data_IF_062763009931
#
_entry.id   IF_062763009931
#
_cell.length_a   1.000
_cell.length_b   1.000
_cell.length_c   1.000
_cell.angle_alpha   90.00
_cell.angle_beta   90.00
_cell.angle_gamma   90.00
#
_symmetry.space_group_name_H-M   'P 1'
#
loop_
_entity.id
_entity.type
_entity.pdbx_description
1 polymer ?
#
# COMPACT_ATOMS: atom_id res chain seq x y z
N UNK A 1 2.46 4.52 6.86
CA UNK A 1 2.03 5.47 6.10
C UNK A 1 2.30 7.36 6.54
N UNK A 2 1.84 7.53 7.24
CA UNK A 2 1.40 8.75 8.06
C UNK A 2 2.87 9.89 7.64
N UNK A 3 3.95 9.29 8.06
CA UNK A 3 4.98 10.31 7.53
C UNK A 3 5.27 10.13 6.46
N UNK A 4 5.46 9.75 5.93
CA UNK A 4 5.00 9.41 4.40
C UNK A 4 4.50 10.58 3.76
N UNK A 5 3.52 10.69 3.76
CA UNK A 5 2.24 11.82 3.82
C UNK A 5 2.64 13.15 3.89
N UNK A 6 2.82 12.92 5.26
CA UNK A 6 3.37 14.29 6.07
C UNK A 6 4.80 14.95 5.22
N UNK A 7 5.94 14.28 5.32
CA UNK A 7 7.15 14.14 4.37
C UNK A 7 6.96 14.81 3.24
N UNK A 8 6.21 14.37 2.07
CA UNK A 8 5.21 14.39 0.85
C UNK A 8 4.74 15.55 0.56
N UNK A 9 3.37 15.34 1.23
CA UNK A 9 2.33 16.23 1.04
C UNK A 9 1.99 17.39 1.98
N UNK A 10 1.96 17.23 2.91
CA UNK A 10 1.44 18.03 3.96
C UNK A 10 2.34 18.88 4.34
N UNK A 11 3.65 19.13 4.43
CA UNK A 11 4.73 19.91 4.52
C UNK A 11 5.45 20.48 3.57
N UNK A 12 5.70 21.93 3.60
CA UNK A 12 6.15 22.63 2.61
C UNK A 12 7.68 21.95 2.67
N UNK A 13 8.44 22.43 1.35
CA UNK A 13 9.36 21.62 0.95
C UNK A 13 10.73 21.84 1.46
N UNK A 14 11.06 23.00 2.36
CA UNK A 14 11.52 23.39 2.68
C UNK A 14 11.57 23.28 4.76
N UNK A 15 10.14 22.35 5.20
CA UNK A 15 10.51 21.52 6.47
C UNK A 15 10.32 19.89 5.91
N UNK A 16 10.91 19.59 4.89
CA UNK A 16 10.89 18.28 4.67
C UNK A 16 12.30 17.48 5.21
N UNK A 17 11.86 16.61 5.63
CA UNK A 17 13.17 15.52 6.15
C UNK A 17 13.23 14.53 5.19
N UNK A 18 14.50 14.43 4.84
CA UNK A 18 14.36 13.16 4.04
C UNK A 18 14.99 12.45 4.73
N UNK A 19 15.31 12.58 5.70
CA UNK A 19 16.11 11.29 6.82
C UNK A 19 14.54 10.34 7.15
N UNK A 20 13.88 11.31 7.72
CA UNK A 20 12.25 10.80 7.93
C UNK A 20 11.37 9.95 6.98
N UNK A 21 11.52 10.62 5.65
CA UNK A 21 10.76 10.25 4.98
C UNK A 21 11.58 8.66 4.40
N UNK A 22 13.19 8.88 4.37
CA UNK A 22 13.58 7.39 3.92
C UNK A 22 13.55 5.93 5.10
N UNK A 23 13.69 6.67 6.21
CA UNK A 23 13.03 5.92 7.16
C UNK A 23 11.40 5.05 7.27
N UNK A 24 10.48 6.07 6.88
CA UNK A 24 9.27 5.54 7.02
C UNK A 24 9.13 5.13 5.27
N UNK A 25 9.52 5.36 4.79
CA UNK A 25 9.11 4.82 3.62
C UNK A 25 10.38 3.08 3.38
N UNK A 26 11.33 2.66 4.32
CA UNK A 26 11.92 1.36 4.18
C UNK A 26 11.36 0.72 5.56
N UNK A 27 10.59 1.28 6.35
CA UNK A 27 9.69 0.44 6.97
C UNK A 27 8.43 0.10 6.81
N UNK A 28 7.43 0.83 5.91
CA UNK A 28 6.84 0.04 5.17
C UNK A 28 6.82 -0.76 4.11
N UNK A 29 8.11 -0.89 3.71
CA UNK A 29 8.29 -1.50 2.63
C UNK A 29 8.92 -2.96 3.28
N UNK A 30 9.22 -3.40 4.22
CA UNK A 30 9.91 -4.12 4.97
C UNK A 30 8.18 -4.68 5.99
N UNK A 31 7.67 -3.78 6.49
CA UNK A 31 6.23 -4.50 7.03
C UNK A 31 5.52 -4.99 6.22
N UNK A 32 5.53 -5.06 4.48
CA UNK A 32 5.39 -5.26 3.39
C UNK A 32 5.58 -6.73 3.01
N UNK A 33 6.68 -7.42 3.90
CA UNK A 33 7.44 -8.56 3.29
C UNK A 33 6.23 -9.29 4.15
N UNK A 34 5.66 -9.70 5.16
CA UNK A 34 5.23 -10.62 5.55
C UNK A 34 3.84 -11.12 5.01
N UNK A 35 3.29 -9.74 4.55
CA UNK A 35 1.70 -9.89 3.65
C UNK A 35 1.89 -10.46 2.66
N UNK A 36 3.02 -10.05 1.17
CA UNK A 36 3.67 -10.80 0.36
C UNK A 36 3.55 -12.37 0.44
N UNK A 37 4.52 -12.69 2.05
CA UNK A 37 5.16 -14.15 1.84
C UNK A 37 3.19 -14.80 2.09
N UNK A 38 2.63 -14.22 2.42
CA UNK A 38 1.24 -14.67 3.05
C UNK A 38 -0.03 -15.03 1.74
N UNK A 39 0.48 -13.94 1.02
CA UNK A 39 -0.51 -14.14 -0.31
C UNK A 39 0.91 -14.97 -2.01
N UNK A 40 1.43 -15.62 -1.15
CA UNK A 40 2.17 -16.88 -1.97
C UNK A 40 0.99 -17.61 -2.52
N UNK A 41 0.18 -17.97 -1.99
CA UNK A 41 -0.65 -19.21 -2.15
C UNK A 41 -2.32 -18.65 -1.82
N UNK A 42 -2.52 -17.20 -2.06
CA UNK A 42 -3.76 -16.81 -1.70
C UNK A 42 -4.06 -15.91 -3.14
N UNK A 43 -5.45 -15.86 -3.33
CA UNK A 43 -6.07 -14.80 -4.30
C UNK A 43 -6.32 -13.29 -3.18
N UNK A 44 -6.48 -13.68 -1.71
CA UNK A 44 -6.74 -12.42 -0.81
C UNK A 44 -6.44 -12.92 0.40
N UNK A 45 -5.96 -11.49 1.35
CA UNK A 45 -5.37 -12.11 2.77
C UNK A 45 -5.85 -13.49 3.24
N UNK A 46 -7.10 -13.61 3.35
CA UNK A 46 -7.67 -15.03 4.06
C UNK A 46 -8.02 -16.24 2.88
N UNK A 47 -7.36 -16.01 2.01
CA UNK A 47 -8.28 -16.88 0.61
C UNK A 47 -9.13 -16.14 -0.06
N UNK A 48 -10.61 -16.02 0.26
CA UNK A 48 -11.22 -15.67 -0.23
C UNK A 48 -11.43 -13.90 0.55
N UNK A 49 -12.29 -13.05 -0.49
CA UNK A 49 -12.63 -12.19 -0.55
C UNK A 49 -13.38 -11.49 1.29
N UNK A 50 -12.62 -10.41 2.08
CA UNK A 50 -13.05 -10.32 3.08
C UNK A 50 -13.03 -9.25 3.91
N UNK A 51 -13.09 -8.54 4.82
CA UNK A 51 -13.52 -7.83 5.87
C UNK A 51 -11.57 -7.29 5.85
N UNK A 52 -10.95 -8.04 5.96
CA UNK A 52 -9.36 -8.02 5.90
C UNK A 52 -8.89 -6.85 4.84
N UNK A 53 -9.79 -7.73 3.74
CA UNK A 53 -8.94 -6.96 2.44
C UNK A 53 -9.84 -5.26 2.23
N UNK A 54 -10.63 -4.68 2.69
CA UNK A 54 -11.38 -3.72 3.44
C UNK A 54 -10.56 -2.85 3.67
N UNK A 55 -9.73 -3.54 5.49
CA UNK A 55 -9.09 -2.79 6.08
C UNK A 55 -7.08 -2.65 5.65
N UNK A 56 -6.76 -3.69 5.15
CA UNK A 56 -5.21 -3.75 4.47
C UNK A 56 -5.04 -3.73 3.10
N UNK A 57 -6.35 -3.85 2.20
CA UNK A 57 -6.25 -3.74 0.64
C UNK A 57 -6.08 -2.39 0.26
N UNK A 58 -6.67 -1.16 0.22
CA UNK A 58 -6.27 0.19 0.58
C UNK A 58 -4.85 0.52 0.55
N UNK A 59 -4.42 -0.12 1.98
CA UNK A 59 -3.27 0.10 2.66
C UNK A 59 -1.94 -0.35 1.51
N UNK A 60 -1.99 -1.75 0.94
CA UNK A 60 -1.73 -2.09 0.57
C UNK A 60 -1.47 -0.80 -1.23
N UNK A 61 -2.87 -0.96 -1.39
CA UNK A 61 -2.74 -0.27 -2.61
C UNK A 61 -2.15 1.20 -2.60
N UNK A 62 -2.09 2.17 -1.40
CA UNK A 62 -1.82 3.48 -1.16
C UNK A 62 0.02 2.95 -1.30
N UNK A 63 0.52 2.08 -0.47
CA UNK A 63 1.96 1.86 -0.65
C UNK A 63 2.61 1.31 -1.77
N UNK A 64 2.27 1.18 -2.52
CA UNK A 64 1.93 0.46 -3.98
C UNK A 64 2.49 1.65 -4.80
N UNK A 65 1.41 2.43 -4.50
CA UNK A 65 1.04 4.00 -5.20
C UNK A 65 2.55 5.27 -4.79
N UNK A 66 3.04 4.78 -3.99
CA UNK A 66 3.93 5.47 -2.68
C UNK A 66 5.13 5.00 -3.24
N UNK A 67 5.54 3.96 -3.95
CA UNK A 67 6.75 3.10 -4.68
C UNK A 67 7.19 2.86 -3.42
N UNK A 68 6.65 2.48 -2.54
CA UNK A 68 7.41 1.04 -1.13
C UNK A 68 6.70 -0.64 -1.38
N UNK A 69 5.90 -0.68 -2.87
CA UNK A 69 6.56 -2.08 -3.41
C UNK A 69 7.25 -2.32 -4.56
N UNK A 70 8.26 -2.73 -3.91
CA UNK A 70 9.32 -3.45 -5.16
C UNK A 70 8.97 -4.49 -5.82
N UNK A 71 9.61 -4.45 -7.18
CA UNK A 71 9.17 -5.88 -8.44
C UNK A 71 9.15 -7.07 -7.71
N UNK A 72 10.47 -7.34 -6.73
CA UNK A 72 10.04 -8.71 -5.88
C UNK A 72 8.88 -9.48 -5.05
N UNK A 73 8.44 -7.89 -4.90
CA UNK A 73 6.85 -8.32 -3.56
C UNK A 73 5.89 -8.46 -4.97
N UNK A 74 5.72 -9.60 -6.09
CA UNK A 74 4.87 -10.05 -7.13
C UNK A 74 3.49 -10.83 -6.51
N UNK A 75 3.43 -10.98 -5.58
CA UNK A 75 2.00 -11.78 -4.36
C UNK A 75 1.28 -10.57 -4.50
N UNK A 76 1.89 -9.30 -3.34
CA UNK A 76 1.19 -8.37 -3.54
C UNK A 76 0.67 -6.99 -4.71
N UNK A 77 1.48 -7.19 -5.75
CA UNK A 77 1.56 -6.54 -6.69
C UNK A 77 -0.03 -6.77 -7.61
N UNK A 78 0.12 -8.30 -7.70
CA UNK A 78 -0.93 -9.51 -8.15
C UNK A 78 -2.49 -9.19 -7.09
N UNK A 79 -1.92 -9.35 -5.97
CA UNK A 79 -3.41 -8.98 -5.15
C UNK A 79 -3.78 -7.32 -5.38
N UNK A 80 -2.61 -6.15 -5.29
CA UNK A 80 -3.37 -5.05 -5.13
C UNK A 80 -4.16 -4.74 -6.59
N UNK A 81 -3.66 -5.53 -7.64
CA UNK A 81 -4.32 -5.49 -8.96
C UNK A 81 -5.77 -5.90 -8.88
N UNK A 82 -5.57 -6.99 -7.98
CA UNK A 82 -7.29 -7.47 -7.94
C UNK A 82 -8.29 -6.49 -7.25
N UNK A 83 -7.82 -5.87 -6.03
CA UNK A 83 -8.63 -4.82 -5.46
C UNK A 83 -8.72 -3.78 -6.25
N UNK A 84 -7.76 -3.36 -7.24
CA UNK A 84 -8.06 -2.40 -8.04
C UNK A 84 -9.17 -2.54 -9.10
N UNK A 85 -9.32 -3.66 -9.89
CA UNK A 85 -10.27 -4.09 -10.50
C UNK A 85 -11.86 -4.62 -10.12
N UNK A 86 -12.05 -4.04 -8.60
CA UNK A 86 -13.15 -4.55 -8.15
C UNK A 86 -14.07 -3.25 -8.14
N UNK A 87 -15.11 -3.22 -9.08
CA UNK A 87 -15.98 -1.71 -9.43
C UNK A 87 -16.15 -0.59 -7.96
N UNK A 88 -16.16 -1.60 -6.65
CA UNK A 88 -16.83 -0.71 -5.49
C UNK A 88 -15.08 0.05 -5.05
N UNK A 89 -14.24 -0.31 -5.46
CA UNK A 89 -13.16 0.14 -4.82
C UNK A 89 -12.79 1.22 -6.08
N UNK A 90 -12.61 1.11 -7.06
CA UNK A 90 -12.75 2.13 -8.53
C UNK A 90 -13.96 3.30 -7.94
N UNK A 91 -14.69 3.10 -7.44
CA UNK A 91 -16.07 4.13 -7.10
C UNK A 91 -15.44 5.13 -5.88
N UNK A 92 -14.76 3.94 -4.64
CA UNK A 92 -14.44 4.66 -3.40
C UNK A 92 -13.39 5.71 -3.80
N UNK A 93 -12.36 5.17 -4.64
CA UNK A 93 -10.89 5.95 -4.89
C UNK A 93 -10.85 7.21 -5.73
N UNK A 94 -12.05 7.25 -6.78
CA UNK A 94 -12.25 8.50 -7.25
C UNK A 94 -13.03 9.44 -6.94
N UNK A 95 -13.83 9.37 -5.28
CA UNK A 95 -14.37 9.95 -4.68
C UNK A 95 -13.34 11.25 -4.06
N UNK A 96 -12.49 10.70 -4.05
CA UNK A 96 -11.16 11.24 -2.93
C UNK A 96 -10.64 12.07 -3.77
N UNK A 97 -10.39 11.71 -5.28
CA UNK A 97 -9.76 12.61 -6.01
C UNK A 97 -10.51 14.10 -6.75
#
# INVERSE_FOLDING_TARGET
>A
MNQIVVQTILLPPDRRDENVLRQAKNLLTKSLAPVNDNLADKDYLVGDFSAADLMLGHSCFMANRLGCVPEEMKHIKSYVAKIEARPAFQKAITLGE
#
